data_IF_583655630079
#
_entry.id   IF_583655630079
#
_cell.length_a   1.000
_cell.length_b   1.000
_cell.length_c   1.000
_cell.angle_alpha   90.00
_cell.angle_beta   90.00
_cell.angle_gamma   90.00
#
_symmetry.space_group_name_H-M   'P 1'
#
loop_
_entity.id
_entity.type
_entity.pdbx_description
1 polymer ?
#
# COMPACT_ATOMS: atom_id res chain seq x y z
N UNK A 1 -4.35 -13.78 -2.28
CA UNK A 1 -3.47 -12.46 -2.21
C UNK A 1 -3.82 -11.35 -2.96
N UNK A 2 -4.45 -11.58 -4.08
CA UNK A 2 -4.67 -10.39 -5.03
C UNK A 2 -6.03 -9.80 -4.28
N UNK A 3 -6.81 -10.36 -3.83
CA UNK A 3 -8.24 -9.52 -3.16
C UNK A 3 -7.14 -8.45 -2.21
N UNK A 4 -6.05 -9.20 -1.14
CA UNK A 4 -5.43 -8.35 0.08
C UNK A 4 -4.89 -6.92 -0.69
N UNK A 5 -3.87 -7.13 -1.62
CA UNK A 5 -3.74 -6.52 -2.71
C UNK A 5 -4.59 -4.93 -3.24
N UNK A 6 -5.58 -5.45 -3.53
CA UNK A 6 -6.76 -5.01 -3.93
C UNK A 6 -7.44 -4.06 -3.01
N UNK A 7 -7.98 -4.48 -1.80
CA UNK A 7 -8.07 -4.30 -0.54
C UNK A 7 -7.34 -3.28 0.18
N UNK A 8 -6.05 -3.14 0.23
CA UNK A 8 -4.84 -1.90 0.16
C UNK A 8 -4.96 -0.87 -0.31
N UNK A 9 -4.85 -1.39 -1.84
CA UNK A 9 -4.89 0.22 -3.00
C UNK A 9 -5.62 0.79 -3.10
N UNK A 10 -7.46 0.41 -2.29
CA UNK A 10 -8.49 1.02 -2.05
C UNK A 10 -8.01 2.06 -1.06
N UNK A 11 -7.53 2.27 -0.11
CA UNK A 11 -6.42 3.05 1.00
C UNK A 11 -6.94 4.21 0.49
N UNK A 12 -5.51 4.67 -0.60
CA UNK A 12 -4.95 6.15 -1.00
C UNK A 12 -6.22 6.44 -1.95
N UNK A 13 -6.70 5.24 -2.71
CA UNK A 13 -7.93 5.78 -3.72
C UNK A 13 -9.01 6.29 -2.79
N UNK A 14 -9.56 6.31 -2.04
CA UNK A 14 -10.64 6.80 -0.75
C UNK A 14 -10.24 8.19 -0.64
N UNK A 15 -9.23 8.63 -0.45
CA UNK A 15 -8.70 9.85 0.25
C UNK A 15 -8.58 10.48 -0.99
N UNK A 16 -8.14 10.40 -2.28
CA UNK A 16 -8.25 11.28 -3.03
C UNK A 16 -9.62 11.28 -3.54
N UNK A 17 -10.93 10.21 -3.66
CA UNK A 17 -12.06 10.32 -3.85
C UNK A 17 -12.38 11.13 -3.42
N UNK A 18 -12.85 10.92 -1.97
CA UNK A 18 -13.22 12.31 -0.30
C UNK A 18 -12.31 13.60 -0.62
N UNK A 19 -11.49 13.67 -1.08
CA UNK A 19 -10.98 15.02 -1.13
C UNK A 19 -11.43 15.38 -2.29
N UNK A 20 -11.64 14.76 -3.91
CA UNK A 20 -12.11 15.36 -4.80
C UNK A 20 -13.96 15.68 -5.21
N UNK A 21 -14.18 14.90 -4.07
CA UNK A 21 -15.89 14.98 -4.04
C UNK A 21 -16.12 16.20 -3.10
N UNK A 22 -15.64 16.25 -2.05
CA UNK A 22 -15.56 17.41 -1.40
C UNK A 22 -14.86 19.24 -2.18
N UNK A 23 -14.03 18.82 -3.02
CA UNK A 23 -14.19 19.99 -3.97
C UNK A 23 -15.14 20.36 -5.13
N UNK A 24 -15.52 18.90 -5.60
CA UNK A 24 -16.31 19.40 -6.64
C UNK A 24 -17.74 19.68 -5.93
N UNK A 25 -18.19 19.22 -5.16
CA UNK A 25 -19.61 19.04 -4.28
C UNK A 25 -19.62 20.96 -3.94
N UNK A 26 -18.75 21.71 -3.60
CA UNK A 26 -18.96 22.77 -2.65
C UNK A 26 -18.29 24.40 -3.61
N UNK A 27 -17.36 23.82 -4.78
CA UNK A 27 -16.98 24.62 -5.29
C UNK A 27 -16.83 25.08 -6.80
N UNK A 28 -17.41 24.32 -7.76
CA UNK A 28 -17.06 24.23 -9.00
C UNK A 28 -18.46 23.44 -9.52
N UNK A 29 -19.38 23.93 -10.25
CA UNK A 29 -19.84 23.86 -11.39
C UNK A 29 -19.40 22.74 -12.34
N UNK A 30 -20.16 21.47 -12.60
CA UNK A 30 -19.84 20.49 -13.43
C UNK A 30 -19.04 21.13 -14.78
N UNK A 31 -19.87 21.74 -15.49
CA UNK A 31 -19.49 22.57 -16.83
C UNK A 31 -17.84 23.05 -17.01
N UNK A 32 -17.75 23.77 -15.52
CA UNK A 32 -16.54 24.69 -15.72
C UNK A 32 -15.65 23.51 -15.09
N UNK A 33 -15.26 23.14 -14.68
CA UNK A 33 -14.86 21.56 -14.40
C UNK A 33 -14.19 21.07 -15.77
N UNK A 34 -14.89 20.37 -16.66
CA UNK A 34 -14.70 20.30 -18.23
C UNK A 34 -13.67 20.89 -18.84
N UNK A 35 -14.13 22.42 -18.76
CA UNK A 35 -13.32 23.13 -19.73
C UNK A 35 -12.46 24.17 -19.23
N UNK A 36 -11.98 23.75 -17.82
CA UNK A 36 -10.43 24.49 -17.29
C UNK A 36 -9.42 23.60 -16.36
N UNK A 37 -9.58 22.32 -16.33
CA UNK A 37 -9.52 21.34 -15.51
C UNK A 37 -7.98 21.07 -15.63
N UNK A 38 -7.53 21.95 -16.12
CA UNK A 38 -5.22 21.33 -16.17
C UNK A 38 -5.34 22.57 -14.99
N UNK A 39 -5.38 24.01 -15.48
CA UNK A 39 -4.51 25.20 -14.74
C UNK A 39 -5.22 25.87 -13.29
N UNK A 40 -6.24 26.39 -13.61
CA UNK A 40 -6.94 27.20 -12.70
C UNK A 40 -7.22 26.40 -11.15
N UNK A 41 -7.93 25.26 -11.08
CA UNK A 41 -8.10 24.32 -10.23
C UNK A 41 -6.86 24.19 -9.64
N UNK A 42 -5.90 23.42 -10.28
CA UNK A 42 -4.40 23.16 -9.72
C UNK A 42 -3.75 24.24 -9.35
N UNK A 43 -4.06 25.16 -9.35
CA UNK A 43 -3.47 26.67 -8.60
C UNK A 43 -4.16 27.20 -7.69
N UNK A 44 -5.71 27.17 -7.57
CA UNK A 44 -6.42 27.71 -6.46
C UNK A 44 -5.92 26.40 -5.56
N UNK A 45 -6.26 25.31 -5.76
CA UNK A 45 -6.19 23.73 -5.10
C UNK A 45 -4.88 23.53 -4.35
N UNK A 46 -3.96 24.35 -4.86
CA UNK A 46 -2.36 24.10 -4.88
C UNK A 46 -1.90 23.03 -3.43
N UNK A 47 -2.33 23.78 -2.18
CA UNK A 47 -2.38 23.80 -0.94
C UNK A 47 -2.67 22.22 -0.31
N UNK A 48 -4.34 22.08 -0.69
CA UNK A 48 -4.70 20.94 -0.27
C UNK A 48 -4.57 19.67 -1.00
N UNK A 49 -4.32 20.07 -2.11
CA UNK A 49 -3.80 18.98 -3.14
C UNK A 49 -2.19 18.38 -2.71
N UNK A 50 -1.67 19.08 -2.52
CA UNK A 50 -0.15 18.76 -1.81
C UNK A 50 -0.21 18.05 -0.91
N UNK A 51 -1.45 18.16 0.23
CA UNK A 51 -1.80 17.52 1.85
C UNK A 51 -2.07 16.44 1.25
N UNK A 52 -2.84 16.44 0.32
CA UNK A 52 -3.41 15.05 0.21
C UNK A 52 -2.75 13.87 -0.67
N UNK A 53 -1.80 15.20 -1.55
CA UNK A 53 -0.66 13.69 -2.51
C UNK A 53 0.15 13.51 -1.23
N UNK A 54 0.58 14.21 0.05
CA UNK A 54 1.57 13.81 0.73
C UNK A 54 1.41 12.88 1.22
N UNK A 55 -0.17 12.84 2.03
CA UNK A 55 -1.09 11.92 2.78
C UNK A 55 -0.99 10.71 1.72
N UNK A 56 -1.25 10.18 0.75
CA UNK A 56 -1.59 9.44 -0.27
C UNK A 56 -0.54 8.40 -0.56
N UNK A 57 0.73 9.40 -1.10
CA UNK A 57 2.49 8.88 -0.55
C UNK A 57 2.71 8.15 0.18
N UNK A 58 3.21 8.83 1.57
CA UNK A 58 3.12 8.34 2.92
C UNK A 58 2.19 7.55 3.17
N UNK A 59 0.91 7.27 2.95
CA UNK A 59 -0.34 6.05 3.14
C UNK A 59 0.37 5.00 2.37
N UNK A 60 0.90 4.62 1.14
CA UNK A 60 1.24 4.41 -0.33
C UNK A 60 2.91 3.58 -0.21
N UNK A 61 3.46 4.36 0.87
CA UNK A 61 4.49 3.98 1.17
C UNK A 61 5.10 2.91 2.81
N UNK A 62 4.04 3.38 3.34
CA UNK A 62 3.71 2.25 4.86
C UNK A 62 3.04 1.01 4.35
N UNK A 63 2.32 1.29 3.65
CA UNK A 63 1.67 -0.21 2.66
C UNK A 63 2.64 -1.06 1.99
N UNK A 64 3.13 -0.28 1.14
CA UNK A 64 4.45 -0.91 0.60
C UNK A 64 5.28 -1.86 1.45
N UNK A 65 5.92 -0.92 2.68
CA UNK A 65 7.01 -1.86 3.61
C UNK A 65 5.62 -3.04 4.41
N UNK A 66 4.68 -2.75 4.87
CA UNK A 66 3.57 -3.82 5.18
C UNK A 66 3.68 -4.89 4.58
N UNK A 67 3.25 -4.95 2.97
CA UNK A 67 3.32 -5.84 2.27
C UNK A 67 5.23 -6.59 1.69
N UNK A 68 5.87 -5.69 1.97
CA UNK A 68 7.03 -6.46 1.67
C UNK A 68 7.89 -7.46 2.84
N UNK A 69 7.24 -6.65 4.11
CA UNK A 69 7.15 -7.69 5.26
C UNK A 69 6.83 -8.85 5.44
N UNK A 70 5.50 -8.68 5.18
CA UNK A 70 4.36 -9.70 4.99
C UNK A 70 4.97 -11.15 3.75
N UNK A 71 5.50 -10.58 2.55
CA UNK A 71 5.94 -11.34 1.84
C UNK A 71 6.75 -12.12 2.15
N UNK A 72 8.48 -11.29 2.76
CA UNK A 72 9.79 -11.41 3.43
C UNK A 72 9.17 -12.75 4.37
N UNK A 73 8.18 -12.90 5.26
CA UNK A 73 7.34 -13.59 6.48
C UNK A 73 6.95 -14.75 5.74
N UNK A 74 5.97 -14.54 4.95
CA UNK A 74 5.68 -15.88 3.85
C UNK A 74 6.78 -17.18 3.17
N UNK A 75 7.54 -16.01 2.42
CA UNK A 75 8.80 -16.72 1.92
C UNK A 75 9.56 -17.63 2.52
N UNK A 76 9.62 -16.86 3.86
CA UNK A 76 10.12 -17.79 4.90
C UNK A 76 9.49 -18.69 5.78
N UNK A 77 8.35 -19.10 5.88
CA UNK A 77 7.00 -19.86 5.96
C UNK A 77 7.01 -20.51 4.94
N UNK A 78 6.68 -20.55 3.49
CA UNK A 78 7.15 -21.27 2.23
C UNK A 78 8.29 -22.68 2.11
N UNK A 79 9.51 -21.60 2.71
CA UNK A 79 10.82 -22.36 2.39
C UNK A 79 11.20 -23.59 3.93
N UNK A 80 10.49 -23.19 4.83
CA UNK A 80 10.64 -24.05 6.16
C UNK A 80 9.04 -25.26 5.97
N UNK A 81 8.53 -25.19 5.23
CA UNK A 81 7.42 -26.28 4.60
C UNK A 81 7.78 -26.87 3.43
N UNK A 82 8.76 -26.08 3.03
CA UNK A 82 9.55 -27.00 1.44
C UNK A 82 10.81 -27.85 1.99
N UNK A 83 11.35 -27.23 3.06
CA UNK A 83 12.53 -27.61 3.90
C UNK A 83 12.54 -28.85 4.73
N UNK A 84 11.08 -28.93 5.09
CA UNK A 84 10.61 -30.35 6.53
C UNK A 84 10.23 -31.56 5.93
N UNK A 85 11.22 -32.47 5.71
CA UNK A 85 10.90 -33.56 5.08
C UNK A 85 9.76 -34.46 6.32
N UNK A 86 8.79 -33.81 6.63
CA UNK A 86 7.97 -34.02 7.53
C UNK A 86 6.19 -34.19 7.02
N UNK A 87 5.36 -34.34 7.26
CA UNK A 87 3.99 -34.40 6.53
C UNK A 87 2.87 -33.30 7.14
N UNK A 88 3.57 -32.73 7.94
CA UNK A 88 2.95 -31.93 8.73
C UNK A 88 3.01 -30.52 8.61
N UNK A 89 1.84 -30.64 7.30
CA UNK A 89 1.03 -29.60 6.78
C UNK A 89 0.33 -28.62 7.84
N UNK A 90 0.98 -27.15 8.05
CA UNK A 90 -0.15 -26.59 8.98
C UNK A 90 0.63 -25.04 9.74
N UNK A 91 -0.19 -24.56 10.21
CA UNK A 91 0.05 -23.09 10.23
C UNK A 91 0.62 -23.11 11.15
N UNK A 92 1.36 -23.54 12.37
CA UNK A 92 2.50 -23.79 13.01
C UNK A 92 3.65 -23.57 12.42
N UNK A 93 4.08 -24.58 11.75
CA UNK A 93 5.38 -25.11 11.27
C UNK A 93 5.74 -23.64 9.85
N UNK A 94 4.40 -23.41 9.24
CA UNK A 94 4.73 -21.87 8.55
C UNK A 94 4.40 -20.57 9.32
N UNK A 95 4.36 -20.05 10.05
CA UNK A 95 4.46 -19.59 11.55
C UNK A 95 6.10 -19.26 11.57
N UNK A 96 6.57 -20.38 12.56
CA UNK A 96 7.52 -21.11 12.68
C UNK A 96 8.41 -20.34 12.19
N UNK A 97 8.66 -20.70 10.31
CA UNK A 97 9.67 -20.69 9.55
C UNK A 97 9.36 -19.01 9.43
N UNK A 98 8.31 -18.94 8.61
CA UNK A 98 8.21 -17.38 8.60
C UNK A 98 9.07 -16.19 9.85
N UNK A 99 8.98 -16.51 11.17
CA UNK A 99 9.59 -15.73 11.83
C UNK A 99 10.79 -16.08 12.43
N UNK A 100 11.44 -17.51 11.93
CA UNK A 100 12.43 -17.84 11.97
C UNK A 100 13.92 -17.56 10.89
N UNK A 101 12.97 -17.14 9.62
CA UNK A 101 13.78 -16.62 8.20
C UNK A 101 13.96 -15.25 8.43
N UNK A 102 12.62 -14.33 9.08
CA UNK A 102 12.08 -13.20 9.00
C UNK A 102 13.52 -12.19 9.35
N UNK A 103 14.06 -12.01 10.19
CA UNK A 103 15.22 -11.45 10.10
C UNK A 103 16.51 -11.38 9.25
N UNK A 104 16.79 -12.88 8.65
CA UNK A 104 17.45 -13.00 7.89
C UNK A 104 17.07 -11.94 6.11
N UNK A 105 15.95 -12.20 5.90
CA UNK A 105 15.32 -11.36 4.65
C UNK A 105 15.04 -10.09 4.77
N UNK A 106 15.02 -9.77 6.22
CA UNK A 106 15.35 -7.87 6.78
C UNK A 106 16.61 -7.43 6.32
N UNK A 107 17.61 -8.16 6.96
CA UNK A 107 19.23 -7.83 6.62
C UNK A 107 19.22 -7.88 5.29
N UNK A 108 18.94 -8.83 5.00
CA UNK A 108 19.56 -8.95 3.70
C UNK A 108 18.44 -7.58 2.54
N UNK A 109 17.61 -7.62 2.70
CA UNK A 109 16.73 -6.06 2.09
C UNK A 109 17.48 -4.93 2.67
N UNK A 110 17.57 -4.81 3.72
CA UNK A 110 18.33 -3.42 4.41
C UNK A 110 19.76 -2.92 3.88
N UNK A 111 20.24 -4.57 3.43
CA UNK A 111 21.96 -4.07 3.19
C UNK A 111 21.34 -3.64 1.18
N UNK A 112 20.33 -4.06 0.40
CA UNK A 112 20.14 -3.50 -0.83
C UNK A 112 19.32 -2.50 -1.47
N UNK A 113 18.98 -1.76 -0.04
CA UNK A 113 18.42 -0.69 -0.27
C UNK A 113 19.91 1.13 0.03
#
# INVERSE_FOLDING_TARGET
MWALECALATIPALMWFGWLQGAVDHHYAPDELFADLGTVFRFDQRVELAAVEGGAALASAVLALLFMALGAFAAGGWLALFASNRPERGLRPFLAGGARFFGRFARVWVLTL
#
